data_IF_999246382639
#
_entry.id   IF_999246382639
#
_cell.length_a   1.000
_cell.length_b   1.000
_cell.length_c   1.000
_cell.angle_alpha   90.00
_cell.angle_beta   90.00
_cell.angle_gamma   90.00
#
_symmetry.space_group_name_H-M   'P 1'
#
loop_
_entity.id
_entity.type
_entity.pdbx_description
1 polymer ?
#
# COMPACT_ATOMS: atom_id res chain seq x y z
N UNK A 1 14.76 -37.97 9.25
CA UNK A 1 16.59 -37.02 9.46
C UNK A 1 15.23 -35.34 9.65
N UNK A 2 15.37 -34.83 10.68
CA UNK A 2 14.44 -34.00 10.84
C UNK A 2 15.92 -32.81 10.64
N UNK A 3 16.18 -32.12 9.46
CA UNK A 3 17.00 -30.96 9.16
C UNK A 3 16.04 -29.82 9.98
N UNK A 4 16.85 -29.24 10.68
CA UNK A 4 16.17 -27.67 11.16
C UNK A 4 16.28 -27.03 9.89
N UNK A 5 14.91 -26.08 9.95
CA UNK A 5 14.32 -25.21 8.64
C UNK A 5 14.48 -24.47 8.97
N UNK A 6 14.76 -23.55 10.07
CA UNK A 6 15.38 -22.64 10.70
C UNK A 6 17.03 -22.36 11.52
N UNK A 7 17.83 -21.59 10.13
CA UNK A 7 18.79 -21.69 10.63
C UNK A 7 19.19 -21.18 12.15
N UNK A 8 20.63 -20.48 12.49
CA UNK A 8 21.20 -19.73 13.48
C UNK A 8 21.12 -17.91 12.47
N UNK A 9 21.26 -18.19 12.02
CA UNK A 9 21.30 -16.60 11.37
C UNK A 9 20.17 -16.68 10.14
N UNK A 10 19.01 -16.63 10.25
CA UNK A 10 17.92 -17.09 8.89
C UNK A 10 17.82 -15.71 8.24
N UNK A 11 17.55 -14.89 8.66
CA UNK A 11 17.16 -13.49 7.88
C UNK A 11 17.17 -11.86 8.51
N UNK A 12 17.62 -11.24 8.00
CA UNK A 12 17.81 -9.71 8.50
C UNK A 12 16.79 -9.13 8.41
N UNK A 13 16.24 -8.04 9.02
CA UNK A 13 15.57 -6.67 8.77
C UNK A 13 16.05 -5.83 8.79
N UNK A 14 16.23 -5.01 7.95
CA UNK A 14 16.74 -3.59 7.76
C UNK A 14 15.92 -3.03 8.01
N UNK A 15 15.86 -1.28 8.66
CA UNK A 15 15.10 -0.51 7.99
C UNK A 15 15.63 0.72 8.03
N UNK A 16 15.62 1.27 7.00
CA UNK A 16 16.62 2.32 6.23
C UNK A 16 15.20 3.65 6.28
N UNK A 17 14.97 4.81 6.75
CA UNK A 17 13.96 5.39 7.09
C UNK A 17 12.07 5.51 6.50
N UNK A 18 12.35 4.14 7.20
CA UNK A 18 10.95 3.53 7.01
C UNK A 18 10.85 2.73 5.72
N UNK A 19 11.61 2.75 5.35
CA UNK A 19 11.60 1.22 4.09
C UNK A 19 12.37 0.05 4.89
N UNK A 20 11.78 -1.04 4.97
CA UNK A 20 11.98 -2.13 5.68
C UNK A 20 12.24 -3.21 4.76
N UNK A 21 13.47 -3.70 4.93
CA UNK A 21 14.00 -4.82 3.69
C UNK A 21 13.97 -5.98 4.14
N UNK A 22 13.92 -7.01 3.79
CA UNK A 22 14.11 -8.34 4.14
C UNK A 22 14.85 -9.03 3.63
N UNK A 23 16.50 -9.68 3.96
CA UNK A 23 17.43 -10.04 3.82
C UNK A 23 17.88 -11.46 4.23
N UNK A 24 17.09 -12.06 2.87
CA UNK A 24 17.55 -14.04 3.52
C UNK A 24 18.86 -13.87 3.29
N UNK A 25 19.30 -15.06 4.40
CA UNK A 25 20.98 -15.79 4.67
C UNK A 25 20.54 -16.96 3.49
N UNK A 26 22.56 -17.07 3.26
CA UNK A 26 22.35 -17.83 2.16
C UNK A 26 21.58 -19.44 3.10
N UNK A 27 21.13 -20.48 2.04
CA UNK A 27 20.59 -21.85 2.07
C UNK A 27 19.19 -21.29 3.14
N UNK A 28 19.00 -20.30 3.46
CA UNK A 28 17.59 -19.99 3.87
C UNK A 28 16.61 -19.75 3.81
N UNK A 29 15.52 -20.21 3.70
CA UNK A 29 14.19 -20.94 3.25
C UNK A 29 13.14 -19.70 3.62
N UNK A 30 13.08 -18.58 2.48
CA UNK A 30 12.71 -17.61 3.11
C UNK A 30 11.59 -17.66 2.23
N UNK A 31 10.18 -17.35 2.38
CA UNK A 31 9.08 -16.65 1.55
C UNK A 31 8.32 -15.00 2.21
N UNK A 32 7.99 -14.68 1.00
CA UNK A 32 7.15 -13.44 0.70
C UNK A 32 5.98 -12.88 0.02
N UNK A 33 4.86 -13.34 0.36
CA UNK A 33 3.85 -13.47 -0.49
C UNK A 33 3.26 -15.04 -1.13
N UNK A 34 3.80 -15.89 -0.85
CA UNK A 34 3.97 -17.29 -0.90
C UNK A 34 5.48 -17.34 -2.08
N UNK A 35 6.09 -16.51 -2.47
CA UNK A 35 7.01 -16.53 -3.10
C UNK A 35 8.30 -16.89 -2.36
N UNK A 36 9.15 -17.43 -2.71
CA UNK A 36 10.65 -17.64 -2.30
C UNK A 36 11.48 -16.59 -2.95
N UNK A 37 12.41 -16.27 -1.98
CA UNK A 37 12.89 -14.99 -2.06
C UNK A 37 14.70 -15.87 -1.81
N UNK A 38 15.08 -15.15 -2.54
CA UNK A 38 16.97 -15.46 -2.53
C UNK A 38 18.04 -14.03 -2.27
N UNK A 39 17.14 -12.93 -2.73
CA UNK A 39 17.65 -11.57 -2.70
C UNK A 39 16.96 -10.71 -1.89
N UNK A 40 17.38 -9.25 -1.61
CA UNK A 40 17.48 -8.61 -0.73
C UNK A 40 15.74 -7.85 -1.37
N UNK A 41 14.52 -8.09 -0.25
CA UNK A 41 13.32 -7.59 -0.95
C UNK A 41 12.63 -6.57 0.10
N UNK A 42 11.95 -5.66 -0.38
CA UNK A 42 11.17 -4.30 0.47
C UNK A 42 9.98 -5.29 0.43
N UNK A 43 10.05 -4.91 1.80
CA UNK A 43 8.46 -5.43 2.52
C UNK A 43 7.40 -3.94 2.88
N UNK A 44 5.98 -4.44 1.95
CA UNK A 44 4.97 -3.62 1.99
C UNK A 44 4.01 -3.96 3.45
N UNK A 45 3.26 -2.83 3.92
CA UNK A 45 2.15 -3.69 4.58
C UNK A 45 1.47 -4.46 4.47
N UNK A 46 0.74 -5.48 5.47
CA UNK A 46 -0.14 -6.53 5.19
C UNK A 46 0.57 -7.36 4.42
N UNK A 47 1.95 -7.56 3.58
CA UNK A 47 2.78 -8.68 3.41
C UNK A 47 3.24 -10.12 4.27
N UNK A 48 2.98 -10.88 3.55
CA UNK A 48 3.14 -12.35 4.65
C UNK A 48 4.38 -12.84 4.63
N UNK A 49 5.10 -12.86 5.47
CA UNK A 49 6.36 -13.57 5.72
C UNK A 49 6.68 -15.20 6.26
N UNK A 50 7.12 -15.88 5.17
CA UNK A 50 7.10 -17.35 5.85
C UNK A 50 8.70 -17.63 6.42
N UNK A 51 8.98 -18.06 7.02
CA UNK A 51 10.09 -18.41 7.74
C UNK A 51 10.48 -20.30 7.72
N UNK A 52 11.64 -20.54 7.33
CA UNK A 52 10.97 -22.29 7.00
C UNK A 52 9.89 -22.48 6.27
N UNK A 53 9.50 -24.09 7.23
CA UNK A 53 8.18 -24.28 6.76
C UNK A 53 7.00 -23.95 7.58
N UNK A 54 7.05 -23.40 8.83
CA UNK A 54 5.68 -23.23 9.59
C UNK A 54 5.69 -21.94 10.51
N UNK A 55 6.58 -21.23 10.29
CA UNK A 55 6.51 -19.74 11.02
C UNK A 55 5.96 -18.48 10.13
N UNK A 56 4.78 -18.47 10.15
CA UNK A 56 3.97 -17.38 9.05
C UNK A 56 3.70 -16.35 9.85
N UNK A 57 3.73 -15.15 9.29
CA UNK A 57 4.18 -13.52 10.02
C UNK A 57 3.38 -13.26 8.71
N UNK A 58 2.38 -11.68 9.43
CA UNK A 58 2.49 -10.62 8.78
C UNK A 58 2.91 -9.65 8.96
N UNK A 59 3.99 -8.79 8.00
CA UNK A 59 4.54 -7.52 8.43
C UNK A 59 3.53 -6.16 8.42
N UNK A 60 3.59 -5.57 9.24
CA UNK A 60 2.44 -4.17 9.65
C UNK A 60 3.89 -3.34 9.53
N UNK A 61 3.57 -2.00 8.91
CA UNK A 61 4.33 -0.97 8.97
C UNK A 61 3.11 0.31 9.03
N UNK A 62 3.42 1.11 10.31
CA UNK A 62 1.97 1.67 11.05
C UNK A 62 2.38 3.21 10.52
N UNK A 63 3.20 3.76 9.89
CA UNK A 63 3.48 4.81 9.40
C UNK A 63 2.96 4.91 7.76
N UNK A 64 3.36 3.68 7.04
CA UNK A 64 2.92 3.50 5.72
C UNK A 64 1.39 3.22 5.75
N UNK A 65 0.79 2.79 6.97
CA UNK A 65 -0.61 2.18 6.93
C UNK A 65 -1.38 3.48 7.55
N UNK A 66 -0.77 4.67 8.25
CA UNK A 66 -1.15 6.05 8.22
C UNK A 66 -1.24 6.96 6.92
N UNK A 67 -0.29 6.70 5.87
CA UNK A 67 -0.08 7.78 5.00
C UNK A 67 -0.92 6.97 4.05
N UNK A 68 -1.72 5.97 3.64
CA UNK A 68 -2.82 5.44 3.17
C UNK A 68 -3.93 5.51 3.32
N UNK A 69 -3.95 6.07 4.85
CA UNK A 69 -5.40 6.23 5.37
C UNK A 69 -5.40 7.53 5.29
N UNK A 70 -4.13 8.34 5.09
CA UNK A 70 -3.96 10.15 5.16
C UNK A 70 -4.82 10.70 3.20
N UNK A 71 -4.23 9.62 2.64
CA UNK A 71 -4.34 9.68 1.20
C UNK A 71 -5.73 9.84 0.90
N UNK A 72 -6.17 8.41 1.44
CA UNK A 72 -7.71 7.93 1.24
C UNK A 72 -8.57 8.81 1.94
N UNK A 73 -8.20 10.19 2.75
CA UNK A 73 -8.98 10.64 3.87
C UNK A 73 -8.71 12.33 2.79
N UNK A 74 -7.36 12.76 2.16
CA UNK A 74 -6.89 14.02 1.55
C UNK A 74 -8.05 14.01 0.16
N UNK A 75 -7.91 12.79 -0.09
CA UNK A 75 -8.46 12.48 -1.93
C UNK A 75 -9.90 13.01 -1.90
N UNK A 76 -10.33 13.49 -0.80
CA UNK A 76 -11.82 13.78 -0.55
C UNK A 76 -11.65 15.71 -0.71
N UNK A 77 -10.51 16.07 -0.46
CA UNK A 77 -10.70 17.43 0.31
C UNK A 77 -8.98 18.24 -0.47
N UNK A 78 -9.01 18.47 -1.25
CA UNK A 78 -8.62 19.82 -1.91
C UNK A 78 -8.15 19.63 -3.35
N UNK A 79 -9.03 20.54 -3.76
CA UNK A 79 -8.62 21.63 -5.21
C UNK A 79 -7.68 22.25 -4.97
N UNK A 80 -6.85 22.22 -5.19
CA UNK A 80 -5.63 22.97 -5.74
C UNK A 80 -4.48 22.71 -6.71
N UNK A 81 -4.74 23.72 -7.02
CA UNK A 81 -3.68 24.08 -8.83
C UNK A 81 -1.79 23.70 -8.36
N UNK A 82 -1.33 23.03 -8.24
CA UNK A 82 -0.06 23.02 -8.82
C UNK A 82 0.35 21.01 -9.53
N UNK A 83 1.28 21.07 -10.37
CA UNK A 83 1.80 20.23 -11.17
C UNK A 83 3.14 19.63 -10.30
N UNK A 84 2.85 18.67 -9.81
CA UNK A 84 3.61 17.60 -9.46
C UNK A 84 3.62 16.16 -10.41
N UNK A 85 5.20 15.96 -10.67
CA UNK A 85 5.37 14.88 -11.96
C UNK A 85 4.39 13.34 -10.94
N UNK A 86 2.98 13.16 -11.34
CA UNK A 86 2.75 11.81 -10.66
C UNK A 86 2.64 10.60 -10.82
N UNK A 87 3.45 9.25 -9.99
CA UNK A 87 3.10 8.37 -10.68
C UNK A 87 1.71 7.83 -10.56
N UNK A 88 1.16 6.72 -11.27
CA UNK A 88 0.11 6.43 -12.11
C UNK A 88 -0.70 6.05 -11.28
N UNK A 89 -1.38 7.12 -10.58
CA UNK A 89 -2.34 6.65 -9.46
C UNK A 89 -3.60 6.40 -9.70
N UNK A 90 -4.57 5.52 -8.77
CA UNK A 90 -5.78 5.42 -8.69
C UNK A 90 -6.76 6.41 -9.05
N UNK A 91 -6.60 7.94 -8.55
CA UNK A 91 -6.77 8.62 -9.41
C UNK A 91 -7.42 8.70 -10.67
N UNK A 92 -6.67 8.51 -11.59
CA UNK A 92 -6.76 8.05 -13.22
C UNK A 92 -7.65 6.99 -13.21
N UNK A 93 -7.46 5.94 -12.72
CA UNK A 93 -8.82 4.54 -13.09
C UNK A 93 -9.85 5.33 -12.38
N UNK A 94 -9.87 6.10 -11.34
CA UNK A 94 -11.35 6.39 -11.00
C UNK A 94 -11.91 7.97 -12.17
N UNK A 95 -11.24 8.33 -11.94
CA UNK A 95 -11.42 9.89 -13.26
C UNK A 95 -11.56 9.06 -14.39
N UNK A 96 -11.21 8.19 -14.99
CA UNK A 96 -11.34 7.61 -16.29
C UNK A 96 -12.91 6.60 -16.00
N UNK A 97 -13.34 6.06 -14.78
CA UNK A 97 -14.43 5.31 -14.59
C UNK A 97 -15.90 6.61 -14.44
N UNK A 98 -15.51 7.52 -13.98
CA UNK A 98 -16.21 8.97 -13.69
C UNK A 98 -16.93 8.90 -14.52
N UNK A 99 -15.60 9.58 -15.75
CA UNK A 99 -15.83 9.87 -17.26
C UNK A 99 -16.69 8.97 -18.04
N UNK A 100 -16.77 7.46 -17.94
CA UNK A 100 -17.35 6.81 -19.10
C UNK A 100 -18.39 6.51 -18.17
N UNK A 101 -18.65 6.74 -17.08
CA UNK A 101 -20.29 7.00 -16.57
C UNK A 101 -20.97 8.12 -16.78
N UNK A 102 -20.59 8.96 -17.55
CA UNK A 102 -20.98 10.25 -17.33
C UNK A 102 -21.88 11.27 -16.37
N UNK A 103 -20.83 10.95 -14.55
CA UNK A 103 -21.18 11.48 -13.56
C UNK A 103 -20.43 12.51 -13.26
N UNK A 104 -21.18 13.94 -13.54
CA UNK A 104 -20.47 15.41 -13.50
C UNK A 104 -20.41 15.57 -11.73
N UNK A 105 -19.92 14.80 -11.06
CA UNK A 105 -19.99 15.52 -9.55
C UNK A 105 -19.91 16.84 -9.43
N UNK A 106 -19.06 17.94 -10.10
CA UNK A 106 -18.96 18.77 -10.24
C UNK A 106 -21.07 19.84 -10.24
N UNK A 107 -20.89 19.52 -11.36
CA UNK A 107 -22.67 19.44 -11.63
C UNK A 107 -24.07 19.13 -10.50
N UNK A 108 -23.64 17.81 -10.19
CA UNK A 108 -24.26 17.13 -9.31
C UNK A 108 -24.13 18.42 -7.65
N UNK A 109 -23.03 18.10 -7.13
CA UNK A 109 -22.77 19.25 -6.02
C UNK A 109 -23.21 20.43 -6.42
N UNK A 110 -23.13 21.12 -7.36
CA UNK A 110 -23.62 22.52 -7.62
C UNK A 110 -24.95 22.52 -7.44
N UNK A 111 -25.99 21.94 -7.98
CA UNK A 111 -27.08 21.51 -7.94
C UNK A 111 -27.65 21.05 -6.65
N UNK A 112 -27.15 20.18 -6.05
CA UNK A 112 -27.41 20.19 -4.17
C UNK A 112 -27.06 21.39 -3.56
N UNK A 113 -26.05 22.41 -3.87
CA UNK A 113 -26.21 23.33 -3.44
C UNK A 113 -27.14 24.60 -3.68
N UNK A 114 -27.32 24.78 -4.73
CA UNK A 114 -28.76 25.63 -5.38
C UNK A 114 -29.48 25.16 -4.90
N UNK A 115 -30.09 23.92 -4.42
CA UNK A 115 -31.61 23.51 -3.53
C UNK A 115 -31.69 23.78 -2.11
N UNK A 116 -30.18 23.52 -1.77
CA UNK A 116 -29.84 23.88 -0.21
C UNK A 116 -30.54 25.25 -0.15
N UNK A 117 -29.84 26.49 -1.12
CA UNK A 117 -29.98 28.26 -0.86
C UNK A 117 -31.46 28.29 -1.24
N UNK A 118 -32.10 28.09 -2.09
CA UNK A 118 -33.51 27.83 -2.08
C UNK A 118 -34.52 27.80 -1.20
N UNK A 119 -33.72 26.47 -0.60
CA UNK A 119 -34.50 26.53 0.84
C UNK A 119 -34.20 27.70 2.07
N UNK A 120 -34.23 28.91 2.03
CA UNK A 120 -34.03 29.50 2.81
C UNK A 120 -34.14 31.09 2.45
#
# INVERSE_FOLDING_TARGET
TGARVILGKHCQFENNDGTVTLIPNDGALCYVNGRQITDPVVLKTGARVILGKHHVFRFNHPQQARASRAIMSESMIESTDNPITEPVDWSFAQLELLEKQGIDLRKEMESRLMLLEEQY
#
